data_IF_690835795311
#
_entry.id   IF_690835795311
#
_cell.length_a   1.000
_cell.length_b   1.000
_cell.length_c   1.000
_cell.angle_alpha   90.00
_cell.angle_beta   90.00
_cell.angle_gamma   90.00
#
_symmetry.space_group_name_H-M   'P 1'
#
loop_
_entity.id
_entity.type
_entity.pdbx_description
1 polymer ?
#
# COMPACT_ATOMS: atom_id res chain seq x y z
N UNK A 1 -6.45 -31.35 0.75
CA UNK A 1 -5.20 -31.29 0.03
C UNK A 1 -5.65 -30.67 -1.07
N UNK A 2 -5.97 -29.41 -1.89
CA UNK A 2 -4.16 -28.84 -1.45
C UNK A 2 -4.43 -27.52 -2.12
N UNK A 3 -4.98 -26.61 -0.58
CA UNK A 3 -4.84 -25.21 -0.92
C UNK A 3 -3.62 -24.44 -1.11
N UNK A 4 -2.82 -24.74 -2.10
CA UNK A 4 -1.88 -23.96 -2.77
C UNK A 4 -1.81 -22.87 -3.19
N UNK A 5 -0.59 -22.33 -1.35
CA UNK A 5 0.37 -22.36 -1.15
C UNK A 5 0.92 -20.99 -2.51
N UNK A 6 0.16 -19.74 -2.19
CA UNK A 6 0.96 -18.55 -2.14
C UNK A 6 0.87 -18.38 -0.41
N UNK A 7 1.15 -19.26 0.78
CA UNK A 7 0.81 -19.54 1.79
C UNK A 7 1.53 -18.19 2.99
N UNK A 8 0.15 -17.71 3.30
CA UNK A 8 0.10 -17.13 4.82
C UNK A 8 1.64 -16.50 5.10
N UNK A 9 1.68 -15.02 4.19
CA UNK A 9 2.59 -14.10 4.97
C UNK A 9 1.78 -12.70 4.38
N UNK A 10 0.63 -12.61 5.14
CA UNK A 10 0.76 -11.06 5.08
C UNK A 10 -0.54 -10.56 3.58
N UNK A 11 -2.05 -10.30 3.82
CA UNK A 11 -2.31 -9.70 2.96
C UNK A 11 -1.93 -9.02 1.33
N UNK A 12 -2.80 -10.31 0.85
CA UNK A 12 -2.98 -9.77 -0.17
C UNK A 12 -3.15 -8.27 -1.07
N UNK A 13 -2.70 -7.87 -1.84
CA UNK A 13 -2.96 -6.33 -2.11
C UNK A 13 -3.22 -6.27 -3.90
N UNK A 14 -4.53 -6.35 -4.37
CA UNK A 14 -5.42 -5.83 -4.97
C UNK A 14 -4.38 -4.60 -6.33
N UNK A 15 -4.25 -5.38 -7.25
CA UNK A 15 -3.71 -4.22 -7.78
C UNK A 15 -4.55 -3.07 -8.88
N UNK A 16 -5.41 -3.22 -8.84
CA UNK A 16 -6.78 -2.37 -9.34
C UNK A 16 -6.98 -1.55 -8.28
N UNK A 17 -7.70 -1.75 -7.05
CA UNK A 17 -7.96 -1.04 -6.44
C UNK A 17 -6.95 -0.64 -4.91
N UNK A 18 -5.70 -1.31 -4.62
CA UNK A 18 -4.68 -0.65 -3.52
C UNK A 18 -4.94 -1.84 -2.39
N UNK A 19 -6.66 -2.47 -2.23
CA UNK A 19 -6.94 -3.11 -1.40
C UNK A 19 -6.17 -4.20 -0.77
N UNK A 20 -5.99 -4.12 0.46
CA UNK A 20 -5.28 -5.34 1.18
C UNK A 20 -6.29 -5.70 2.31
N UNK A 21 -6.20 -7.02 2.26
CA UNK A 21 -7.25 -8.13 3.12
C UNK A 21 -7.04 -9.42 3.13
N UNK A 22 -6.86 -10.09 3.80
CA UNK A 22 -7.09 -11.91 3.56
C UNK A 22 -7.99 -11.92 2.93
N UNK A 23 -7.84 -13.04 2.13
CA UNK A 23 -8.76 -13.95 1.25
C UNK A 23 -8.80 -12.98 0.24
N UNK A 24 -8.77 -11.75 -0.19
CA UNK A 24 -9.16 -10.98 -1.22
C UNK A 24 -9.20 -11.19 -2.78
N UNK A 25 -8.03 -12.38 -3.17
CA UNK A 25 -7.26 -13.06 -3.82
C UNK A 25 -8.27 -14.43 -4.50
N UNK A 26 -9.54 -14.72 -4.15
CA UNK A 26 -10.91 -15.55 -4.74
C UNK A 26 -10.99 -15.79 -5.44
N UNK A 27 -10.94 -14.35 -6.69
CA UNK A 27 -10.79 -14.29 -8.57
C UNK A 27 -10.02 -14.35 -8.47
N UNK A 28 -9.51 -16.00 -9.27
CA UNK A 28 -8.15 -16.37 -10.42
C UNK A 28 -8.49 -16.18 -11.71
N UNK A 29 -10.03 -15.25 -11.89
CA UNK A 29 -10.19 -15.22 -13.85
C UNK A 29 -9.24 -13.62 -13.85
N UNK A 30 -9.61 -12.86 -13.16
CA UNK A 30 -9.22 -11.30 -12.97
C UNK A 30 -7.78 -10.79 -12.71
N UNK A 31 -7.07 -11.78 -11.57
CA UNK A 31 -5.97 -11.33 -10.63
C UNK A 31 -5.66 -10.34 -10.13
N UNK A 32 -7.72 -10.08 -9.58
CA UNK A 32 -7.71 -9.08 -8.95
C UNK A 32 -8.52 -9.03 -7.74
N UNK A 33 -8.65 -8.04 -7.17
CA UNK A 33 -9.56 -8.79 -5.71
C UNK A 33 -10.86 -8.94 -6.38
N UNK A 34 -11.72 -9.98 -5.40
CA UNK A 34 -13.49 -10.15 -5.78
C UNK A 34 -14.36 -8.88 -6.11
N UNK A 35 -13.46 -7.51 -5.40
CA UNK A 35 -14.44 -5.97 -5.84
C UNK A 35 -14.17 -5.78 -7.33
N UNK A 36 -13.02 -5.68 -7.43
CA UNK A 36 -13.01 -5.19 -8.80
C UNK A 36 -13.45 -6.10 -9.80
N UNK A 37 -13.13 -7.60 -9.63
CA UNK A 37 -13.16 -8.72 -10.37
C UNK A 37 -14.90 -8.51 -10.65
N UNK A 38 -15.96 -8.27 -9.49
CA UNK A 38 -17.04 -8.56 -9.67
C UNK A 38 -17.80 -7.10 -10.85
N UNK A 39 -17.08 -5.60 -10.37
CA UNK A 39 -16.93 -4.50 -11.44
C UNK A 39 -16.24 -4.70 -12.92
N UNK A 40 -15.28 -5.63 -12.95
CA UNK A 40 -15.02 -5.77 -14.61
C UNK A 40 -15.82 -6.93 -15.24
N UNK A 41 -16.71 -7.78 -14.34
CA UNK A 41 -17.21 -9.41 -15.23
C UNK A 41 -18.73 -8.84 -15.26
N UNK A 42 -19.59 -7.71 -14.46
CA UNK A 42 -20.82 -7.46 -14.31
C UNK A 42 -21.31 -9.12 -14.18
N UNK A 43 -22.31 -9.16 -15.35
CA UNK A 43 -23.04 -10.01 -15.41
C UNK A 43 -22.85 -11.77 -15.34
N UNK A 44 -21.46 -11.71 -15.93
CA UNK A 44 -20.73 -12.95 -16.21
C UNK A 44 -20.11 -13.68 -14.61
N UNK A 45 -20.42 -12.72 -13.33
CA UNK A 45 -20.24 -13.46 -11.91
C UNK A 45 -21.49 -14.03 -12.11
N UNK A 46 -22.86 -13.48 -12.56
CA UNK A 46 -23.84 -14.79 -11.77
C UNK A 46 -23.48 -15.80 -12.40
N UNK A 47 -23.03 -16.33 -13.57
CA UNK A 47 -22.95 -17.83 -13.77
C UNK A 47 -21.68 -18.66 -13.36
N UNK A 48 -20.81 -17.38 -12.62
CA UNK A 48 -19.53 -18.40 -11.64
C UNK A 48 -20.07 -19.65 -11.02
N UNK A 49 -19.24 -20.45 -10.92
CA UNK A 49 -19.37 -21.37 -10.04
C UNK A 49 -18.84 -21.17 -8.25
N UNK A 50 -18.33 -20.26 -8.69
CA UNK A 50 -17.55 -20.14 -7.10
C UNK A 50 -18.39 -18.21 -6.70
N UNK A 51 -19.45 -18.45 -7.10
CA UNK A 51 -20.34 -16.92 -6.40
C UNK A 51 -20.53 -16.88 -5.64
N UNK A 52 -20.85 -18.14 -4.42
CA UNK A 52 -21.41 -17.87 -3.52
C UNK A 52 -20.27 -17.69 -2.44
N UNK A 53 -18.82 -18.44 -2.40
CA UNK A 53 -17.88 -17.96 -1.84
C UNK A 53 -17.40 -16.16 -2.25
N UNK A 54 -17.32 -15.84 -3.60
CA UNK A 54 -17.09 -14.76 -3.75
C UNK A 54 -18.37 -13.20 -3.38
N UNK A 55 -19.60 -14.02 -2.84
CA UNK A 55 -20.59 -13.20 -1.99
C UNK A 55 -20.31 -12.99 -0.50
N UNK A 56 -19.82 -14.25 -0.06
CA UNK A 56 -19.41 -14.20 1.50
C UNK A 56 -18.19 -13.64 1.63
N UNK A 57 -16.97 -13.47 1.05
CA UNK A 57 -16.09 -12.03 0.55
C UNK A 57 -16.62 -11.01 0.65
N UNK A 58 -17.34 -10.85 0.08
CA UNK A 58 -17.91 -9.38 -1.13
C UNK A 58 -18.82 -8.72 0.86
N UNK A 59 -19.24 -9.21 1.17
CA UNK A 59 -20.37 -8.98 2.28
C UNK A 59 -19.14 -9.43 3.46
N UNK A 60 -18.17 -10.25 3.88
CA UNK A 60 -17.21 -9.97 4.72
C UNK A 60 -16.22 -8.23 4.95
N UNK A 61 -16.19 -8.15 3.06
CA UNK A 61 -15.39 -6.97 3.53
C UNK A 61 -16.09 -5.62 3.58
N UNK A 62 -17.92 -5.65 3.08
CA UNK A 62 -18.29 -4.72 3.67
C UNK A 62 -18.60 -4.40 5.04
N UNK A 63 -18.71 -5.68 5.78
CA UNK A 63 -18.53 -5.39 7.19
C UNK A 63 -17.40 -5.05 7.89
N UNK A 64 -16.35 -5.57 7.40
CA UNK A 64 -14.78 -5.01 7.32
C UNK A 64 -14.54 -3.11 7.57
N UNK A 65 -15.56 -2.92 6.43
CA UNK A 65 -15.50 -1.36 6.08
C UNK A 65 -16.62 -0.76 6.93
N UNK A 66 -17.34 -1.34 7.24
CA UNK A 66 -18.47 -0.54 8.80
C UNK A 66 -17.78 -0.43 9.80
N UNK A 67 -16.56 -1.58 9.77
CA UNK A 67 -16.10 -1.35 11.50
C UNK A 67 -14.78 -0.42 11.20
N UNK A 68 -14.00 -0.22 10.13
CA UNK A 68 -13.43 0.49 9.81
C UNK A 68 -13.80 1.65 8.55
N UNK A 69 -14.15 2.61 8.56
CA UNK A 69 -14.65 3.94 7.87
C UNK A 69 -13.75 4.60 7.22
N UNK A 70 -11.90 4.64 8.03
CA UNK A 70 -11.14 5.83 7.25
C UNK A 70 -10.30 4.24 5.99
N UNK A 71 -10.72 3.00 6.15
CA UNK A 71 -10.02 2.09 5.38
C UNK A 71 -10.29 2.59 3.66
N UNK A 72 -11.34 3.46 3.38
CA UNK A 72 -11.61 3.93 1.79
C UNK A 72 -10.61 4.84 1.74
N UNK A 73 -10.26 5.52 2.90
CA UNK A 73 -9.40 6.89 2.61
C UNK A 73 -7.61 6.00 2.33
N UNK A 74 -7.46 5.23 3.09
CA UNK A 74 -6.32 3.96 2.62
C UNK A 74 -5.82 3.71 1.26
N UNK A 75 -7.12 3.02 0.53
CA UNK A 75 -7.56 2.91 -0.37
C UNK A 75 -7.06 3.32 -1.55
N UNK A 76 -8.04 4.31 -1.44
CA UNK A 76 -7.85 5.17 -2.95
C UNK A 76 -6.61 5.94 -2.48
N UNK A 77 -5.96 5.98 -1.58
CA UNK A 77 -3.89 6.77 -1.46
C UNK A 77 -3.83 5.41 -2.25
N UNK A 78 -3.93 4.28 -1.91
CA UNK A 78 -2.89 2.81 -2.31
C UNK A 78 -3.10 2.86 -4.05
N UNK A 79 -4.66 3.12 -4.64
CA UNK A 79 -4.69 2.94 -6.31
C UNK A 79 -3.90 4.49 -6.64
N UNK A 80 -4.30 5.52 -6.19
CA UNK A 80 -3.55 7.08 -6.33
C UNK A 80 -2.16 6.53 -6.40
N UNK A 81 -0.92 5.85 -5.62
CA UNK A 81 0.25 5.80 -5.36
C UNK A 81 0.69 4.57 -6.51
N UNK A 82 -0.61 3.67 -6.66
CA UNK A 82 0.23 2.29 -7.61
C UNK A 82 0.12 3.10 -8.66
N UNK A 83 -0.84 4.05 -9.42
CA UNK A 83 -1.37 4.52 -10.66
C UNK A 83 0.08 5.10 -11.05
N UNK A 84 0.76 6.27 -9.84
CA UNK A 84 1.65 7.12 -10.30
C UNK A 84 3.13 5.83 -10.45
N UNK A 85 3.12 4.99 -9.87
CA UNK A 85 4.52 4.34 -9.71
C UNK A 85 4.83 3.39 -10.58
N UNK A 86 3.60 3.04 -11.95
CA UNK A 86 3.18 1.95 -12.68
C UNK A 86 4.26 2.83 -13.77
N UNK A 87 3.99 3.79 -14.09
CA UNK A 87 5.06 4.61 -15.33
C UNK A 87 6.41 4.38 -15.13
N UNK A 88 6.77 4.28 -13.90
CA UNK A 88 7.99 3.98 -13.08
C UNK A 88 8.35 2.41 -12.63
N UNK A 89 7.85 1.48 -13.22
CA UNK A 89 7.99 -0.22 -12.92
C UNK A 89 8.27 0.15 -11.50
N UNK A 90 7.71 0.66 -10.27
CA UNK A 90 7.78 0.46 -9.00
C UNK A 90 6.93 0.76 -8.19
N UNK A 91 5.51 -0.25 -8.63
CA UNK A 91 4.73 -0.48 -7.61
C UNK A 91 4.63 -0.87 -6.45
N UNK A 92 5.56 -2.19 -6.64
CA UNK A 92 5.94 -2.59 -5.66
C UNK A 92 6.74 -2.13 -4.27
N UNK A 93 7.03 -0.97 -4.49
CA UNK A 93 7.84 -0.12 -3.94
C UNK A 93 7.01 0.60 -3.04
N UNK A 94 5.61 0.83 -3.64
CA UNK A 94 4.64 2.18 -3.28
C UNK A 94 3.95 1.25 -2.59
N UNK A 95 3.81 -0.21 -2.48
CA UNK A 95 2.80 -0.60 -1.82
C UNK A 95 3.51 -1.03 -0.44
N UNK A 96 4.84 -1.31 -0.56
CA UNK A 96 5.97 -1.63 0.94
C UNK A 96 5.69 -0.24 1.09
N UNK A 97 5.83 0.60 0.94
CA UNK A 97 6.11 1.98 1.52
C UNK A 97 4.62 2.71 2.12
N UNK A 98 3.80 2.20 1.57
CA UNK A 98 2.03 2.00 2.40
C UNK A 98 1.99 1.49 3.33
N UNK A 99 2.56 0.28 3.10
CA UNK A 99 2.06 -1.01 4.64
C UNK A 99 2.73 -0.39 5.44
N UNK A 100 3.92 0.11 5.28
CA UNK A 100 5.06 0.77 6.72
C UNK A 100 3.99 2.41 7.00
N UNK A 101 3.67 3.31 6.18
CA UNK A 101 2.73 4.23 6.31
C UNK A 101 1.92 4.08 8.09
N UNK A 102 1.08 2.56 7.79
CA UNK A 102 0.52 2.37 9.04
C UNK A 102 1.05 2.12 10.52
N UNK A 103 2.45 1.48 10.19
CA UNK A 103 3.57 1.90 11.36
C UNK A 103 3.61 3.22 11.91
N UNK A 104 3.59 3.76 11.43
CA UNK A 104 3.72 5.57 11.61
C UNK A 104 2.56 5.63 12.29
N UNK A 105 1.14 5.65 11.32
CA UNK A 105 0.06 5.85 12.31
C UNK A 105 -0.09 5.67 13.50
N UNK A 106 0.10 3.74 13.69
CA UNK A 106 0.08 3.08 15.21
C UNK A 106 1.49 4.10 16.02
N UNK A 107 2.45 4.73 15.28
CA UNK A 107 2.72 5.68 16.68
C UNK A 107 2.80 6.65 17.25
N UNK A 108 2.31 7.45 16.15
CA UNK A 108 1.54 8.56 16.46
C UNK A 108 0.62 8.65 17.44
N UNK A 109 0.09 7.18 17.88
CA UNK A 109 -1.08 7.29 19.08
C UNK A 109 -0.58 7.31 20.48
N UNK A 110 1.39 7.10 20.26
CA UNK A 110 2.10 7.12 21.50
C UNK A 110 3.30 8.07 21.72
N UNK A 111 3.57 8.37 20.16
CA UNK A 111 4.55 9.91 20.54
C UNK A 111 4.28 10.83 19.64
N UNK A 112 4.98 11.76 19.92
CA UNK A 112 4.52 13.21 19.06
C UNK A 112 5.04 13.31 17.84
N UNK A 113 4.48 14.20 16.70
CA UNK A 113 4.98 13.53 15.46
C UNK A 113 6.59 14.08 15.13
N UNK A 114 6.96 15.36 15.90
CA UNK A 114 8.93 15.11 15.33
C UNK A 114 9.69 14.16 15.65
N UNK A 115 9.20 13.09 17.02
CA UNK A 115 9.61 11.82 17.33
C UNK A 115 9.46 10.50 16.32
N UNK A 116 8.05 10.87 16.44
CA UNK A 116 7.59 9.38 15.76
C UNK A 116 8.50 9.15 14.34
N UNK A 117 8.32 10.14 13.57
CA UNK A 117 8.72 10.17 12.35
C UNK A 117 10.23 10.00 12.17
N UNK A 118 10.96 10.48 12.33
CA UNK A 118 12.38 10.08 12.28
C UNK A 118 12.59 8.21 13.04
N UNK A 119 11.91 8.19 14.20
CA UNK A 119 11.80 6.62 14.85
C UNK A 119 11.31 5.80 14.04
N UNK A 120 10.14 6.00 12.91
CA UNK A 120 9.88 5.24 11.98
C UNK A 120 10.52 5.04 11.02
N UNK A 121 11.22 6.55 10.29
CA UNK A 121 11.58 6.11 9.52
C UNK A 121 13.34 5.32 9.41
N UNK A 122 13.93 5.07 10.98
CA UNK A 122 14.76 4.67 11.43
C UNK A 122 14.67 2.94 11.33
N UNK A 123 13.53 2.60 11.74
CA UNK A 123 12.72 1.51 11.88
C UNK A 123 12.48 0.54 10.69
N UNK A 124 11.90 1.43 9.77
CA UNK A 124 11.37 0.92 8.08
C UNK A 124 12.56 0.80 7.31
N UNK A 125 13.42 1.72 7.35
CA UNK A 125 14.66 1.63 6.77
C UNK A 125 15.91 1.13 6.79
N UNK A 126 17.00 0.76 5.88
CA UNK A 126 17.68 0.51 5.99
C UNK A 126 19.05 1.33 6.26
N UNK A 127 19.74 0.88 7.37
CA UNK A 127 20.95 2.36 7.66
C UNK A 127 21.35 3.13 6.24
N UNK A 128 22.41 2.25 5.48
CA UNK A 128 22.85 2.68 4.33
C UNK A 128 21.84 3.55 3.28
N UNK A 129 20.69 3.31 2.89
CA UNK A 129 19.32 3.59 1.94
C UNK A 129 19.53 5.25 3.28
N UNK A 130 19.47 5.45 4.13
CA UNK A 130 19.08 6.77 4.64
C UNK A 130 20.01 7.85 4.85
N UNK A 131 21.35 7.08 4.92
CA UNK A 131 22.49 8.19 4.31
C UNK A 131 22.47 8.42 2.61
N UNK A 132 21.53 7.17 1.94
CA UNK A 132 21.70 7.94 0.55
C UNK A 132 20.94 8.40 0.10
N UNK A 133 19.47 8.58 0.77
CA UNK A 133 18.43 9.71 0.55
C UNK A 133 18.63 10.77 0.93
N UNK A 134 19.76 11.36 1.43
CA UNK A 134 20.15 12.77 2.13
C UNK A 134 20.43 13.52 0.81
N UNK A 135 21.50 12.32 0.04
CA UNK A 135 21.97 13.05 -1.14
C UNK A 135 21.51 12.52 -2.49
N UNK A 136 20.47 12.07 -3.18
CA UNK A 136 19.71 11.65 -3.85
C UNK A 136 19.44 12.70 -4.60
N UNK A 137 19.65 12.88 -5.95
CA UNK A 137 19.13 13.59 -7.09
C UNK A 137 17.57 13.34 -7.37
N UNK A 138 16.63 14.25 -7.03
CA UNK A 138 15.30 13.82 -7.47
C UNK A 138 14.92 14.12 -8.99
N UNK A 139 14.97 13.21 -9.26
CA UNK A 139 14.79 12.30 -10.58
C UNK A 139 13.18 11.82 -10.57
N UNK A 140 12.42 11.76 -9.94
CA UNK A 140 11.39 11.61 -10.03
C UNK A 140 10.35 12.33 -9.57
N UNK A 141 9.09 12.96 -9.88
CA UNK A 141 8.08 13.86 -9.24
C UNK A 141 6.95 13.23 -9.38
N UNK A 142 6.53 12.72 -8.15
CA UNK A 142 5.04 11.99 -8.03
C UNK A 142 4.60 12.97 -7.12
N UNK A 143 3.32 13.12 -7.48
CA UNK A 143 2.51 14.59 -6.32
C UNK A 143 1.41 13.28 -6.02
N UNK A 144 1.78 13.39 -4.42
CA UNK A 144 0.96 12.43 -3.55
C UNK A 144 0.46 13.23 -2.76
N UNK A 145 1.02 14.46 -2.59
CA UNK A 145 0.26 15.49 -1.62
C UNK A 145 -1.04 15.47 -1.16
N UNK A 146 -1.85 15.54 -2.28
CA UNK A 146 -3.24 16.11 -1.79
C UNK A 146 -3.96 14.72 -1.09
N UNK A 147 -3.89 13.73 -1.89
CA UNK A 147 -4.25 12.58 -1.43
C UNK A 147 -3.58 12.06 0.01
N UNK A 148 -2.53 12.24 0.10
CA UNK A 148 -1.88 12.35 1.51
C UNK A 148 -2.93 13.18 2.60
N UNK A 149 -3.13 14.56 2.74
CA UNK A 149 -4.02 15.08 3.46
C UNK A 149 -5.30 14.90 3.89
N UNK A 150 -6.18 13.90 2.84
CA UNK A 150 -7.03 13.08 2.98
C UNK A 150 -7.14 11.95 4.35
N UNK A 151 -5.98 11.21 3.88
CA UNK A 151 -4.99 10.29 4.63
C UNK A 151 -5.04 11.00 6.04
N UNK A 152 -3.92 11.98 6.17
CA UNK A 152 -3.62 12.26 7.25
C UNK A 152 -4.65 12.85 8.41
N UNK A 153 -6.06 13.45 7.74
CA UNK A 153 -6.92 13.95 8.65
C UNK A 153 -7.70 12.92 9.21
N UNK A 154 -7.63 12.21 8.13
CA UNK A 154 -8.33 10.27 8.49
C UNK A 154 -7.29 9.75 9.87
N UNK A 155 -6.28 10.04 9.89
CA UNK A 155 -5.34 9.22 10.58
C UNK A 155 -4.61 10.12 11.33
N UNK A 156 -4.64 11.17 12.00
CA UNK A 156 -3.89 12.21 12.70
C UNK A 156 -2.77 12.37 12.37
N UNK A 157 -2.26 12.11 11.35
CA UNK A 157 -0.95 12.89 10.88
C UNK A 157 -0.43 13.89 9.88
N UNK A 158 -1.32 15.14 10.23
CA UNK A 158 -1.61 16.53 9.68
C UNK A 158 -0.35 16.73 9.90
N UNK A 159 0.56 17.54 8.84
CA UNK A 159 1.87 17.84 8.76
C UNK A 159 3.06 17.19 8.32
N UNK A 160 2.65 15.46 8.43
CA UNK A 160 3.49 15.05 7.88
C UNK A 160 3.51 14.41 6.30
N UNK A 161 2.43 15.27 5.26
CA UNK A 161 2.23 14.53 4.25
C UNK A 161 3.46 15.29 3.27
N UNK A 162 4.20 16.82 3.20
CA UNK A 162 5.03 17.25 2.30
C UNK A 162 6.51 15.88 2.82
N UNK A 163 6.85 15.81 4.29
CA UNK A 163 7.91 14.79 4.63
C UNK A 163 7.58 13.44 3.82
N UNK A 164 6.41 12.59 3.58
CA UNK A 164 6.01 11.51 3.46
C UNK A 164 5.94 11.43 1.73
N UNK A 165 5.43 12.58 1.05
CA UNK A 165 5.52 12.70 -0.48
C UNK A 165 7.14 12.84 -0.89
N UNK A 166 7.71 13.67 0.07
CA UNK A 166 9.25 13.97 -0.43
C UNK A 166 10.01 12.39 -0.15
N UNK A 167 10.08 11.97 1.11
CA UNK A 167 10.37 10.13 0.78
C UNK A 167 9.87 9.46 0.37
N UNK A 168 8.69 9.40 -0.29
CA UNK A 168 8.40 8.63 -1.38
C UNK A 168 9.28 8.81 -2.46
N UNK A 169 9.27 10.14 -3.37
CA UNK A 169 10.02 10.64 -4.14
C UNK A 169 11.74 10.40 -4.37
N UNK A 170 11.97 10.42 -2.90
CA UNK A 170 13.58 10.28 -2.86
C UNK A 170 14.08 8.36 -2.99
N UNK A 171 12.94 7.92 -2.58
CA UNK A 171 12.84 6.35 -2.61
C UNK A 171 12.88 5.92 -4.24
N UNK A 172 11.85 6.31 -4.30
CA UNK A 172 11.75 6.09 -6.00
C UNK A 172 13.20 6.61 -6.37
N UNK A 173 13.59 7.98 -6.51
CA UNK A 173 14.26 8.09 -7.24
C UNK A 173 16.29 7.67 -7.02
N UNK A 174 16.02 6.83 -5.46
CA UNK A 174 17.17 6.13 -5.67
C UNK A 174 17.10 4.48 -6.33
N UNK A 175 16.02 4.10 -6.16
CA UNK A 175 15.55 2.85 -7.25
C UNK A 175 15.76 3.01 -8.40
N UNK A 176 15.77 4.42 -9.40
CA UNK A 176 15.68 4.21 -10.42
C UNK A 176 16.85 4.63 -10.58
N UNK A 177 17.71 5.49 -10.03
CA UNK A 177 19.54 5.89 -10.24
C UNK A 177 20.38 4.00 -9.79
N UNK A 178 19.80 3.37 -8.76
CA UNK A 178 20.68 2.25 -8.83
C UNK A 178 20.07 1.36 -9.57
N UNK A 179 19.04 1.26 -10.11
CA UNK A 179 18.35 0.45 -11.34
C UNK A 179 17.84 -0.76 -10.34
N UNK A 180 17.45 -0.45 -9.17
CA UNK A 180 17.21 -1.72 -8.58
C UNK A 180 15.43 -1.75 -7.99
N UNK A 181 14.55 -2.15 -8.09
CA UNK A 181 13.66 -2.30 -7.82
C UNK A 181 12.95 -3.22 -7.03
N UNK A 182 13.46 -4.00 -6.26
CA UNK A 182 13.57 -4.96 -5.37
C UNK A 182 12.93 -4.14 -3.76
N UNK A 183 11.82 -4.01 -2.94
CA UNK A 183 11.76 -3.44 -2.12
C UNK A 183 12.87 -3.75 -0.83
N UNK A 184 13.11 -5.25 -0.88
CA UNK A 184 13.83 -5.60 0.44
C UNK A 184 15.26 -5.01 0.39
N UNK A 185 15.41 -3.91 -0.90
CA UNK A 185 17.23 -3.72 -0.69
C UNK A 185 17.07 -2.34 0.18
N UNK A 186 15.62 -1.68 -0.08
CA UNK A 186 15.37 0.05 0.42
C UNK A 186 14.71 -0.23 2.15
N UNK A 187 13.86 -1.56 2.10
CA UNK A 187 13.00 -1.38 3.36
C UNK A 187 13.77 -2.72 4.38
N UNK A 188 13.31 -2.78 5.74
CA UNK A 188 13.34 -3.92 6.98
C UNK A 188 12.05 -4.55 6.22
N UNK A 189 12.48 -5.25 5.28
CA UNK A 189 10.75 -6.43 5.70
C UNK A 189 11.44 -7.59 6.08
N UNK A 190 11.52 -7.30 7.77
CA UNK A 190 10.74 -8.76 8.64
C UNK A 190 11.62 -9.58 7.98
N UNK A 191 13.00 -9.74 9.13
CA UNK A 191 14.10 -10.41 10.14
C UNK A 191 12.61 -11.05 10.88
#
# INVERSE_FOLDING_TARGET
>A
MVANLYSARGVAICRSCGFAAPGLDICRVTETCVICAREALGERCNHCPDKTRCDVAVEGLRFLKLLEPKLDVYVDLGKYVAMQLERYDRVELGVVFLKNVMGLVKLLQREKKERAFPLWVASVLRDDVVSKLVRVPYVVKVDIHRPLKEFCAAFRCEGLEAPLNNLLNALLSLSLVEKNKDPSRYFRLGV
#
